data_IF_718227724004
#
_entry.id   IF_718227724004
#
_cell.length_a   1.000
_cell.length_b   1.000
_cell.length_c   1.000
_cell.angle_alpha   90.00
_cell.angle_beta   90.00
_cell.angle_gamma   90.00
#
_symmetry.space_group_name_H-M   'P 1'
#
loop_
_entity.id
_entity.type
_entity.pdbx_description
1 polymer ?
#
# COMPACT_ATOMS: atom_id res chain seq x y z
N UNK A 1 12.84 6.16 17.74
CA UNK A 1 12.58 4.66 17.10
C UNK A 1 13.20 4.77 15.60
N UNK A 2 14.32 3.65 15.79
CA UNK A 2 15.14 3.48 14.55
C UNK A 2 14.47 2.63 13.47
N UNK A 3 14.41 3.15 12.39
CA UNK A 3 14.04 2.29 11.08
C UNK A 3 15.26 0.81 11.45
N UNK A 4 13.92 -0.52 11.61
CA UNK A 4 14.24 -1.80 10.82
C UNK A 4 14.24 -2.06 9.60
N UNK A 5 14.51 -3.21 9.04
CA UNK A 5 14.41 -4.18 7.84
C UNK A 5 12.76 -4.42 8.37
N UNK A 6 12.30 -5.20 9.49
CA UNK A 6 11.30 -5.37 9.79
C UNK A 6 10.37 -4.58 9.70
N UNK A 7 10.51 -3.90 10.78
CA UNK A 7 9.40 -2.18 9.96
C UNK A 7 9.29 -1.99 8.62
N UNK A 8 10.13 -1.86 7.45
CA UNK A 8 10.58 -1.52 6.57
C UNK A 8 9.70 -2.51 5.68
N UNK A 9 9.75 -3.96 6.16
CA UNK A 9 8.94 -5.05 5.40
C UNK A 9 7.02 -4.56 5.80
N UNK A 10 7.11 -4.19 7.49
CA UNK A 10 5.68 -4.32 7.18
C UNK A 10 5.07 -3.33 7.30
N UNK A 11 5.50 -2.00 6.58
CA UNK A 11 5.11 -1.03 5.99
C UNK A 11 5.01 -1.04 4.39
N UNK A 12 6.14 -1.47 3.47
CA UNK A 12 5.56 -1.77 2.67
C UNK A 12 4.71 -3.22 2.00
N UNK A 13 4.36 -3.70 3.41
CA UNK A 13 3.47 -5.17 3.17
C UNK A 13 1.86 -4.39 3.52
N UNK A 14 1.83 -3.69 4.34
CA UNK A 14 0.56 -2.71 4.60
C UNK A 14 0.19 -2.10 3.16
N UNK A 15 1.12 -1.42 2.46
CA UNK A 15 1.26 -0.32 1.49
C UNK A 15 0.28 -1.34 0.53
N UNK A 16 1.20 -2.24 0.01
CA UNK A 16 0.84 -3.52 -0.99
C UNK A 16 -0.62 -4.40 -0.77
N UNK A 17 -0.93 -4.26 0.32
CA UNK A 17 -2.37 -5.10 0.93
C UNK A 17 -3.12 -3.97 0.57
N UNK A 18 -3.33 -2.98 1.37
CA UNK A 18 -4.20 -2.16 1.02
C UNK A 18 -4.68 -1.69 -0.47
N UNK A 19 -3.31 -1.42 -1.48
CA UNK A 19 -3.85 -1.44 -2.79
C UNK A 19 -4.66 -2.70 -3.20
N UNK A 20 -4.04 -3.83 -2.56
CA UNK A 20 -4.26 -5.14 -3.20
C UNK A 20 -5.78 -5.24 -3.07
N UNK A 21 -6.58 -5.00 -1.72
CA UNK A 21 -7.58 -5.24 -1.07
C UNK A 21 -8.46 -4.34 -2.14
N UNK A 22 -8.21 -2.81 -2.46
CA UNK A 22 -8.88 -2.57 -3.33
C UNK A 22 -9.29 -2.90 -4.74
N UNK A 23 -8.12 -3.65 -5.52
CA UNK A 23 -8.98 -4.08 -6.34
C UNK A 23 -9.36 -5.02 -5.99
N UNK A 24 -9.29 -6.14 -5.48
CA UNK A 24 -10.01 -7.71 -5.08
C UNK A 24 -11.67 -6.61 -4.95
N UNK A 25 -11.78 -5.76 -3.85
CA UNK A 25 -12.75 -5.41 -3.83
C UNK A 25 -13.89 -4.95 -4.84
N UNK A 26 -13.13 -4.08 -5.67
CA UNK A 26 -13.54 -3.81 -6.98
C UNK A 26 -13.70 -5.14 -7.83
N UNK A 27 -12.92 -5.72 -8.41
CA UNK A 27 -13.79 -7.32 -8.87
C UNK A 27 -14.66 -7.92 -8.62
N UNK A 28 -14.72 -8.12 -7.24
CA UNK A 28 -16.33 -8.68 -6.73
C UNK A 28 -17.58 -7.53 -6.91
N UNK A 29 -17.15 -6.21 -7.04
CA UNK A 29 -18.16 -5.57 -7.70
C UNK A 29 -18.68 -5.80 -8.82
N UNK A 30 -17.36 -5.75 -9.47
CA UNK A 30 -17.45 -5.37 -11.19
C UNK A 30 -16.35 -6.53 -12.15
N UNK A 31 -16.99 -8.00 -12.29
CA UNK A 31 -15.68 -8.85 -12.71
C UNK A 31 -15.23 -8.54 -14.34
N UNK A 32 -15.62 -7.46 -14.97
CA UNK A 32 -14.60 -6.48 -15.76
C UNK A 32 -14.19 -5.82 -15.29
N UNK A 33 -13.87 -5.31 -14.29
CA UNK A 33 -12.42 -4.33 -13.65
C UNK A 33 -11.30 -4.72 -14.30
N UNK A 34 -10.67 -3.94 -14.58
CA UNK A 34 -9.13 -4.37 -15.42
C UNK A 34 -8.36 -4.62 -14.53
N UNK A 35 -8.44 -4.80 -13.32
CA UNK A 35 -7.44 -4.52 -11.76
C UNK A 35 -7.21 -5.90 -12.00
N UNK A 36 -6.04 -6.08 -11.82
CA UNK A 36 -4.80 -7.45 -11.29
C UNK A 36 -3.97 -7.06 -10.27
N UNK A 37 -3.61 -8.09 -9.94
CA UNK A 37 -2.55 -8.23 -8.90
C UNK A 37 -1.37 -9.36 -8.82
N UNK A 38 0.15 -8.84 -9.15
CA UNK A 38 0.93 -9.85 -9.21
C UNK A 38 1.72 -9.87 -8.14
N UNK A 39 1.95 -11.00 -7.48
CA UNK A 39 3.15 -11.78 -6.25
C UNK A 39 4.65 -11.97 -7.01
N UNK A 40 5.80 -10.84 -6.90
CA UNK A 40 6.82 -11.29 -7.28
C UNK A 40 7.81 -10.49 -6.19
N UNK A 41 9.10 -11.33 -5.89
CA UNK A 41 10.26 -10.81 -5.41
C UNK A 41 10.01 -10.29 -4.27
N UNK A 42 9.10 -11.07 -3.52
CA UNK A 42 9.04 -10.43 -1.98
C UNK A 42 7.75 -9.54 -1.41
N UNK A 43 7.19 -9.10 -3.11
CA UNK A 43 6.76 -7.83 -3.06
C UNK A 43 4.82 -8.10 -3.73
N UNK A 44 4.32 -7.16 -4.20
CA UNK A 44 3.45 -6.65 -5.25
C UNK A 44 3.71 -6.08 -6.20
N UNK A 45 3.40 -6.39 -7.62
CA UNK A 45 2.57 -5.41 -8.63
C UNK A 45 1.09 -5.43 -8.86
N UNK A 46 0.86 -4.23 -8.36
CA UNK A 46 -1.00 -3.87 -8.78
C UNK A 46 -1.38 -3.10 -9.62
N UNK A 47 -2.36 -3.20 -10.12
CA UNK A 47 -3.24 -2.61 -11.29
C UNK A 47 -4.12 -2.44 -11.14
N UNK A 48 -5.22 -1.02 -11.49
CA UNK A 48 -6.43 -0.78 -10.90
C UNK A 48 -7.36 -0.51 -12.33
N UNK A 49 -6.28 -0.11 -13.25
CA UNK A 49 -7.03 0.33 -14.44
C UNK A 49 -6.11 1.74 -14.69
N UNK A 50 -6.42 1.84 -16.32
CA UNK A 50 -5.73 3.21 -16.70
C UNK A 50 -5.62 4.59 -15.93
N UNK A 51 -4.42 5.09 -16.26
CA UNK A 51 -4.14 6.52 -15.07
C UNK A 51 -4.10 6.22 -13.27
N UNK A 52 -4.68 5.05 -12.78
CA UNK A 52 -4.57 4.76 -11.70
C UNK A 52 -3.78 5.17 -10.40
N UNK A 53 -3.54 5.79 -10.00
CA UNK A 53 -2.80 6.36 -8.48
C UNK A 53 -2.05 5.05 -7.86
N UNK A 54 -2.63 3.60 -8.05
CA UNK A 54 -2.56 2.25 -7.41
C UNK A 54 -1.75 1.48 -8.05
N UNK A 55 -1.53 1.97 -9.38
CA UNK A 55 -0.88 1.43 -10.41
C UNK A 55 0.65 1.56 -10.41
N UNK A 56 1.20 0.42 -9.09
CA UNK A 56 2.80 0.48 -8.83
C UNK A 56 3.28 -1.31 -8.42
N UNK A 57 4.29 -1.71 -8.17
CA UNK A 57 5.03 -2.46 -7.84
C UNK A 57 5.72 -2.13 -6.41
N UNK A 58 5.23 -2.82 -5.37
CA UNK A 58 6.08 -2.04 -3.54
C UNK A 58 6.40 -3.03 -3.38
N UNK A 59 7.86 -3.12 -2.10
CA UNK A 59 7.94 -4.44 -1.40
C UNK A 59 9.00 -5.27 -1.99
N UNK A 60 9.25 -4.84 -3.33
CA UNK A 60 10.12 -5.74 -4.37
C UNK A 60 11.54 -5.62 -4.08
N UNK A 61 12.32 -6.52 -3.67
CA UNK A 61 13.37 -6.84 -3.55
C UNK A 61 13.82 -6.27 -2.06
N UNK A 62 12.80 -6.43 -0.82
CA UNK A 62 12.95 -6.51 0.45
C UNK A 62 13.59 -7.60 1.21
N UNK A 63 14.77 -7.84 1.71
CA UNK A 63 15.41 -8.80 1.91
C UNK A 63 15.21 -10.42 0.98
N UNK A 64 14.74 -10.38 -0.27
CA UNK A 64 15.42 -11.52 -1.03
C UNK A 64 16.05 -10.53 -2.23
N UNK A 65 16.87 -11.38 -3.20
CA UNK A 65 17.05 -10.89 -4.32
C UNK A 65 16.50 -10.79 -5.29
N UNK A 66 16.51 -9.55 -6.39
CA UNK A 66 15.83 -9.64 -7.75
C UNK A 66 16.44 -9.88 -8.58
N UNK A 67 16.15 -10.52 -9.78
CA UNK A 67 16.85 -10.61 -10.81
C UNK A 67 16.48 -9.69 -12.19
N UNK A 68 16.98 -9.61 -13.01
CA UNK A 68 16.74 -8.93 -14.28
C UNK A 68 15.32 -9.50 -14.98
N UNK A 69 15.31 -10.86 -14.43
CA UNK A 69 13.69 -11.52 -15.10
C UNK A 69 12.77 -11.27 -14.09
N UNK A 70 12.52 -10.74 -13.00
CA UNK A 70 12.06 -10.69 -11.99
C UNK A 70 11.55 -9.15 -12.73
N UNK A 71 12.59 -8.29 -12.73
CA UNK A 71 12.21 -6.59 -13.52
C UNK A 71 11.11 -6.90 -14.50
N UNK A 72 12.06 -7.63 -15.65
CA UNK A 72 11.00 -7.98 -16.91
C UNK A 72 9.18 -8.40 -16.71
N UNK A 73 9.28 -9.22 -15.54
CA UNK A 73 7.78 -9.62 -15.49
C UNK A 73 6.61 -8.96 -14.89
N UNK A 74 7.76 -7.95 -14.08
CA UNK A 74 6.74 -6.87 -13.32
C UNK A 74 6.64 -5.51 -14.37
N UNK A 75 7.36 -5.39 -15.51
CA UNK A 75 7.06 -4.36 -16.67
C UNK A 75 6.01 -5.28 -17.58
N UNK A 76 6.43 -6.35 -17.91
CA UNK A 76 5.52 -6.89 -19.19
C UNK A 76 3.68 -7.21 -18.43
N UNK A 77 3.77 -6.89 -17.13
CA UNK A 77 2.23 -7.35 -16.02
C UNK A 77 1.83 -5.86 -16.04
N UNK A 78 2.60 -4.65 -16.22
CA UNK A 78 1.96 -3.00 -16.90
C UNK A 78 1.97 -2.85 -17.95
N UNK A 79 3.13 -3.28 -18.68
CA UNK A 79 2.90 -2.90 -20.28
C UNK A 79 1.56 -3.35 -20.91
N UNK A 80 1.09 -4.61 -20.43
CA UNK A 80 0.09 -5.28 -21.25
C UNK A 80 -1.17 -4.96 -20.95
N UNK A 81 -1.03 -4.17 -19.83
CA UNK A 81 -2.48 -2.94 -20.15
C UNK A 81 -2.48 -1.29 -20.47
N UNK A 82 -1.29 -1.28 -20.70
CA UNK A 82 -0.58 -0.37 -21.55
C UNK A 82 -0.71 0.91 -20.77
N UNK A 83 0.09 -0.03 -19.28
CA UNK A 83 0.34 1.08 -17.65
C UNK A 83 1.65 1.29 -17.91
N UNK A 84 2.23 2.63 -17.61
CA UNK A 84 3.30 2.55 -17.55
C UNK A 84 3.97 2.06 -15.90
N UNK A 85 5.07 1.17 -16.11
CA UNK A 85 5.67 0.38 -14.53
C UNK A 85 6.02 1.83 -13.81
N UNK A 86 5.88 1.93 -12.61
CA UNK A 86 6.18 2.22 -11.27
C UNK A 86 6.36 1.16 -10.56
N UNK A 87 7.72 1.69 -9.90
CA UNK A 87 8.33 1.25 -8.23
C UNK A 87 8.23 2.01 -7.55
N UNK A 88 7.73 1.47 -5.97
CA UNK A 88 8.04 2.14 -4.65
C UNK A 88 8.86 1.63 -4.41
N UNK A 89 9.94 2.24 -4.29
CA UNK A 89 11.55 1.75 -3.49
C UNK A 89 11.62 1.76 -2.29
N UNK A 90 11.81 1.03 -1.21
CA UNK A 90 12.29 1.26 -0.34
C UNK A 90 13.74 1.18 -0.07
N UNK A 91 14.15 2.19 0.68
CA UNK A 91 15.46 2.24 0.60
C UNK A 91 16.20 1.09 0.98
N UNK A 92 15.87 -0.15 1.63
CA UNK A 92 16.07 -1.40 1.87
C UNK A 92 15.85 -1.89 1.29
N UNK A 93 15.64 -2.00 -0.23
CA UNK A 93 15.57 -3.01 -1.42
C UNK A 93 17.06 -3.13 -1.36
N UNK A 94 17.07 -4.60 -1.86
CA UNK A 94 17.98 -5.14 -2.35
C UNK A 94 18.90 -4.11 -3.64
N UNK A 95 20.25 -3.98 -3.59
CA UNK A 95 20.89 -3.06 -4.09
C UNK A 95 21.19 -3.28 -5.64
N UNK A 96 20.88 -4.48 -5.94
CA UNK A 96 21.06 -5.41 -7.40
C UNK A 96 19.63 -4.71 -8.03
N UNK A 97 18.30 -4.56 -7.53
CA UNK A 97 17.06 -4.05 -7.78
C UNK A 97 17.11 -2.38 -8.17
N UNK A 98 18.17 -1.35 -7.58
CA UNK A 98 18.52 -0.38 -7.85
C UNK A 98 19.13 -0.31 -9.60
N UNK A 99 20.27 -1.15 -9.40
CA UNK A 99 21.50 -1.38 -10.44
C UNK A 99 20.59 -1.36 -11.89
N UNK A 100 20.18 -2.75 -11.70
CA UNK A 100 19.09 -3.17 -12.46
C UNK A 100 18.09 -1.92 -13.56
N UNK A 101 16.91 -1.34 -12.76
CA UNK A 101 16.86 -0.21 -12.90
C UNK A 101 17.00 0.90 -13.30
N UNK A 102 18.28 1.38 -13.06
CA UNK A 102 19.05 2.55 -13.58
C UNK A 102 19.55 1.94 -14.85
N UNK A 103 19.97 0.67 -15.05
CA UNK A 103 20.34 0.21 -16.28
C UNK A 103 19.44 0.24 -17.49
N UNK A 104 18.42 0.02 -17.26
CA UNK A 104 16.78 0.36 -17.95
C UNK A 104 16.31 1.66 -18.21
N UNK A 105 16.92 2.53 -17.73
CA UNK A 105 16.71 4.24 -17.78
C UNK A 105 15.55 4.64 -16.70
N UNK A 106 15.06 3.67 -15.80
CA UNK A 106 14.53 4.44 -14.82
C UNK A 106 15.06 5.15 -13.98
N UNK A 107 14.12 6.63 -13.82
CA UNK A 107 14.99 7.52 -12.80
C UNK A 107 13.95 7.91 -11.83
N UNK A 108 14.38 8.30 -10.56
CA UNK A 108 13.36 8.97 -9.73
C UNK A 108 12.47 9.74 -9.95
N UNK A 109 11.16 9.82 -9.56
CA UNK A 109 9.93 10.61 -10.34
C UNK A 109 9.89 11.71 -8.68
N UNK A 110 10.18 10.27 -7.44
CA UNK A 110 9.31 11.55 -6.65
C UNK A 110 10.03 10.66 -5.08
N UNK A 111 9.78 11.36 -3.75
CA UNK A 111 10.18 10.65 -2.71
C UNK A 111 8.92 11.02 -1.65
N UNK A 112 8.63 9.83 -1.23
CA UNK A 112 7.91 9.68 -0.60
C UNK A 112 7.81 9.41 1.48
N UNK A 113 7.78 9.94 2.14
CA UNK A 113 8.39 10.16 3.55
C UNK A 113 6.59 9.29 3.98
N UNK A 114 6.83 8.14 5.26
CA UNK A 114 6.58 7.13 5.86
C UNK A 114 6.29 7.42 7.02
N UNK A 115 4.96 7.80 7.71
CA UNK A 115 5.36 8.45 9.17
C UNK A 115 4.69 7.26 10.11
N UNK A 116 5.26 7.33 11.12
CA UNK A 116 5.14 6.11 12.04
C UNK A 116 4.41 6.12 13.20
N UNK A 117 3.43 6.31 13.70
CA UNK A 117 2.82 6.71 15.38
C UNK A 117 2.75 4.69 16.12
N UNK A 118 3.79 4.89 17.29
CA UNK A 118 3.59 3.82 17.97
C UNK A 118 2.38 3.99 19.03
N UNK A 119 1.29 2.57 18.98
CA UNK A 119 -0.23 2.72 19.33
C UNK A 119 -0.06 2.38 21.11
N UNK A 120 1.23 1.48 21.23
CA UNK A 120 1.16 0.92 22.63
C UNK A 120 0.85 1.60 24.04
N UNK A 121 1.61 2.55 23.32
CA UNK A 121 1.02 4.06 24.54
C UNK A 121 1.19 4.90 24.69
N UNK A 122 -0.13 5.51 23.31
CA UNK A 122 -0.60 5.92 22.56
C UNK A 122 -2.05 6.67 23.58
N UNK A 123 -2.13 7.85 24.22
CA UNK A 123 -3.53 7.65 24.90
C UNK A 123 -3.87 9.07 23.79
N UNK A 124 -5.26 9.17 23.16
CA UNK A 124 -6.07 9.90 22.88
C UNK A 124 -5.65 11.62 23.30
N UNK A 125 -5.73 12.58 22.33
CA UNK A 125 -5.73 13.56 23.39
C UNK A 125 -6.79 13.93 23.30
N UNK A 126 -7.81 14.96 24.51
CA UNK A 126 -8.73 14.94 24.54
C UNK A 126 -9.63 16.31 23.93
N UNK A 127 -8.71 16.08 22.48
CA UNK A 127 -9.18 17.53 21.36
C UNK A 127 -10.08 16.63 21.03
N UNK A 128 -11.34 16.12 21.51
CA UNK A 128 -12.47 16.09 20.77
C UNK A 128 -13.04 16.83 20.06
N UNK A 129 -13.09 17.12 19.18
CA UNK A 129 -13.51 19.03 18.15
C UNK A 129 -15.21 18.05 18.39
N UNK A 130 -15.83 18.57 19.39
CA UNK A 130 -17.06 18.81 19.86
C UNK A 130 -18.51 18.94 18.83
N UNK A 131 -17.66 19.09 18.20
CA UNK A 131 -18.81 19.44 16.29
C UNK A 131 -19.13 18.44 15.68
N UNK A 132 -17.70 17.26 15.40
CA UNK A 132 -17.70 16.22 14.83
C UNK A 132 -18.34 14.94 14.81
N UNK A 133 -19.96 14.84 14.31
CA UNK A 133 -20.91 13.53 14.60
C UNK A 133 -20.89 13.11 13.26
N UNK A 134 -20.22 11.52 14.07
CA UNK A 134 -19.90 10.09 13.15
C UNK A 134 -21.27 9.82 13.02
N UNK A 135 -21.89 9.62 12.13
CA UNK A 135 -23.16 9.06 11.55
C UNK A 135 -22.84 7.38 11.23
N UNK A 136 -22.47 6.38 11.92
CA UNK A 136 -22.55 5.22 11.12
C UNK A 136 -24.27 4.53 10.63
N UNK A 137 -24.28 4.76 8.82
CA UNK A 137 -25.05 3.98 8.27
C UNK A 137 -24.97 2.97 8.03
N UNK A 138 -24.51 2.18 8.51
CA UNK A 138 -24.48 0.47 8.54
C UNK A 138 -25.29 -0.08 9.29
N UNK A 139 -26.39 -1.05 9.32
CA UNK A 139 -26.91 -1.58 10.26
C UNK A 139 -26.52 -2.80 10.58
N UNK A 140 -25.15 -2.72 10.57
CA UNK A 140 -24.16 -4.47 11.19
C UNK A 140 -23.08 -3.77 12.27
N UNK A 141 -23.97 -4.12 13.39
CA UNK A 141 -23.02 -4.18 14.57
C UNK A 141 -21.78 -4.67 14.24
N UNK A 142 -20.68 -3.68 14.01
CA UNK A 142 -19.62 -4.50 14.50
C UNK A 142 -19.45 -4.09 15.94
N UNK A 143 -19.24 -5.26 16.49
CA UNK A 143 -19.07 -5.61 17.87
C UNK A 143 -17.48 -5.10 18.43
N UNK A 144 -17.49 -4.25 19.02
CA UNK A 144 -16.88 -4.14 20.51
C UNK A 144 -16.69 -2.80 21.20
N UNK A 145 -17.15 -2.27 21.65
CA UNK A 145 -17.05 -1.21 22.54
C UNK A 145 -15.87 -0.20 22.55
N UNK A 146 -16.37 0.30 21.35
CA UNK A 146 -15.59 2.03 22.00
C UNK A 146 -16.34 2.78 22.88
N UNK A 147 -15.62 3.25 23.89
CA UNK A 147 -16.13 3.60 24.95
C UNK A 147 -17.14 4.22 24.94
N UNK A 148 -18.44 4.00 25.77
CA UNK A 148 -19.70 5.25 25.75
C UNK A 148 -19.04 6.75 26.50
N UNK A 149 -19.34 7.87 25.65
CA UNK A 149 -19.01 9.03 25.83
C UNK A 149 -20.64 9.30 25.97
N UNK A 150 -21.17 10.08 26.69
CA UNK A 150 -22.64 9.76 26.88
C UNK A 150 -23.19 10.87 25.89
N UNK A 151 -24.32 10.88 25.62
CA UNK A 151 -25.51 11.42 24.88
C UNK A 151 -26.04 11.90 26.29
N UNK A 152 -25.79 12.90 26.18
CA UNK A 152 -26.97 13.81 26.74
C UNK A 152 -27.58 14.68 25.72
N UNK A 153 -29.22 14.82 25.80
CA UNK A 153 -30.16 15.02 24.64
C UNK A 153 -30.16 15.98 25.06
N UNK A 154 -30.85 16.78 24.21
CA UNK A 154 -32.42 17.27 24.23
C UNK A 154 -32.67 17.02 22.63
#
# INVERSE_FOLDING_TARGET
MWVTMDLARRLEASDANHAAEYVRARLLSDPQFPGDICRIAGGMAIRSGPDSPINFAVGIGLGVGVSAADVQAIEEFFLTAATPPLFKLSPWADRELWSLLKSQGYGVSDFLNVWVLPLKDWVPDDCADDDVVIHSRSGRRCGRNLGRHGIHGL
#
